data_IF_156490552199
#
_entry.id   IF_156490552199
#
_cell.length_a   1.000
_cell.length_b   1.000
_cell.length_c   1.000
_cell.angle_alpha   90.00
_cell.angle_beta   90.00
_cell.angle_gamma   90.00
#
_symmetry.space_group_name_H-M   'P 1'
#
loop_
_entity.id
_entity.type
_entity.pdbx_description
1 polymer ?
#
# COMPACT_ATOMS: atom_id res chain seq x y z
N UNK A 1 -10.94 26.77 30.18
CA UNK A 1 -9.46 27.11 30.22
C UNK A 1 -9.12 26.02 28.94
N UNK A 2 -8.96 26.77 28.21
CA UNK A 2 -8.70 26.01 26.89
C UNK A 2 -7.69 25.23 26.66
N UNK A 3 -7.34 23.94 26.26
CA UNK A 3 -6.11 23.40 25.50
C UNK A 3 -5.84 23.16 24.56
N UNK A 4 -4.83 24.38 24.17
CA UNK A 4 -4.27 24.63 22.65
C UNK A 4 -3.96 23.60 22.61
N UNK A 5 -4.08 22.66 21.26
CA UNK A 5 -3.38 21.69 20.55
C UNK A 5 -1.87 22.44 19.55
N UNK A 6 -0.66 22.33 19.60
CA UNK A 6 0.47 22.44 19.61
C UNK A 6 0.54 21.27 18.29
N UNK A 7 0.28 22.47 17.00
CA UNK A 7 0.71 22.41 15.73
C UNK A 7 2.33 22.05 15.88
N UNK A 8 3.13 20.94 15.31
CA UNK A 8 4.63 21.16 14.91
C UNK A 8 4.54 20.74 13.32
N UNK A 9 5.03 21.45 12.93
CA UNK A 9 5.31 21.32 11.17
C UNK A 9 7.48 21.55 11.34
N UNK A 10 7.58 20.46 10.56
CA UNK A 10 9.23 20.80 10.05
C UNK A 10 9.30 20.07 9.07
N UNK A 11 9.66 19.92 7.93
CA UNK A 11 11.04 20.92 7.17
C UNK A 11 11.98 19.79 6.41
N UNK A 12 12.24 19.99 5.11
CA UNK A 12 13.08 19.76 4.09
C UNK A 12 14.04 18.85 3.49
N UNK A 13 13.99 18.24 2.38
CA UNK A 13 14.89 19.28 1.08
C UNK A 13 15.15 18.56 -0.23
N UNK A 14 15.11 18.79 -1.78
CA UNK A 14 15.96 19.18 -2.44
C UNK A 14 16.50 17.89 -3.36
N UNK A 15 16.52 18.27 -4.58
CA UNK A 15 17.60 17.95 -5.67
C UNK A 15 17.52 16.27 -6.50
N UNK A 16 17.98 16.26 -7.67
CA UNK A 16 18.20 17.08 -9.44
C UNK A 16 18.00 16.12 -10.53
N UNK A 17 17.75 16.51 -11.86
CA UNK A 17 18.01 16.08 -12.98
C UNK A 17 17.95 14.38 -13.57
N UNK A 18 17.17 14.41 -14.82
CA UNK A 18 16.80 13.30 -15.24
C UNK A 18 17.87 12.60 -16.49
N UNK A 19 17.54 11.77 -16.97
CA UNK A 19 17.81 11.32 -18.31
C UNK A 19 17.28 10.27 -18.93
N UNK A 20 16.67 9.84 -19.93
CA UNK A 20 15.35 9.54 -20.85
C UNK A 20 16.15 8.18 -22.14
N UNK A 21 15.64 6.58 -21.70
CA UNK A 21 15.72 6.22 -22.50
C UNK A 21 14.87 5.06 -23.09
N UNK A 22 14.14 5.17 -24.24
CA UNK A 22 12.74 4.29 -24.27
C UNK A 22 13.39 2.77 -24.76
N UNK A 23 12.58 2.09 -24.04
CA UNK A 23 12.38 -0.02 -24.40
C UNK A 23 11.02 0.15 -25.24
N UNK A 24 11.83 -0.67 -26.27
CA UNK A 24 10.37 -1.16 -27.60
C UNK A 24 9.45 -2.75 -27.50
N UNK A 25 8.67 -2.85 -27.17
CA UNK A 25 7.69 -3.88 -27.19
C UNK A 25 7.85 -5.30 -28.22
N UNK A 26 7.77 -5.87 -27.70
CA UNK A 26 7.33 -6.84 -28.77
C UNK A 26 6.20 -7.61 -28.76
N UNK A 27 5.75 -7.39 -29.47
CA UNK A 27 4.46 -8.46 -30.03
C UNK A 27 4.87 -9.55 -29.92
N UNK A 28 4.19 -11.17 -29.94
CA UNK A 28 2.72 -11.60 -29.81
C UNK A 28 2.72 -12.67 -30.73
N UNK A 29 2.55 -13.96 -29.94
CA UNK A 29 1.99 -14.67 -31.36
C UNK A 29 0.90 -15.93 -30.55
N UNK A 30 -0.19 -15.87 -30.91
CA UNK A 30 -1.42 -16.61 -30.03
C UNK A 30 -1.60 -18.21 -30.70
N UNK A 31 -2.17 -19.63 -29.82
CA UNK A 31 -2.52 -20.11 -30.95
C UNK A 31 -3.41 -21.09 -29.91
N UNK A 32 -5.10 -21.30 -29.72
CA UNK A 32 -6.43 -21.89 -30.08
C UNK A 32 -6.39 -23.19 -28.83
N UNK A 33 -7.77 -22.45 -28.25
CA UNK A 33 -8.45 -23.82 -28.09
C UNK A 33 -9.04 -24.64 -28.35
N UNK A 34 -9.44 -25.63 -27.76
CA UNK A 34 -10.99 -26.93 -27.99
C UNK A 34 -11.43 -26.62 -26.71
N UNK A 35 -13.32 -26.57 -27.25
CA UNK A 35 -14.13 -26.64 -26.38
C UNK A 35 -14.45 -27.61 -25.77
N UNK A 36 -14.82 -28.06 -24.58
CA UNK A 36 -15.98 -29.40 -24.22
C UNK A 36 -17.22 -28.41 -23.29
N UNK A 37 -18.36 -29.13 -23.37
CA UNK A 37 -19.36 -28.21 -22.87
C UNK A 37 -18.63 -29.42 -20.97
N UNK A 38 -19.17 -28.49 -19.96
CA UNK A 38 -19.41 -28.79 -18.90
C UNK A 38 -20.23 -28.53 -18.13
N UNK A 39 -21.44 -29.36 -17.36
CA UNK A 39 -22.27 -28.92 -16.45
C UNK A 39 -21.70 -27.94 -15.47
N UNK A 40 -22.42 -27.15 -15.17
CA UNK A 40 -21.39 -25.91 -13.91
C UNK A 40 -21.29 -26.67 -12.75
N UNK A 41 -20.06 -27.29 -12.61
CA UNK A 41 -19.87 -27.45 -11.08
C UNK A 41 -20.00 -26.49 -10.55
N UNK A 42 -19.64 -26.36 -8.80
CA UNK A 42 -19.82 -25.49 -8.02
C UNK A 42 -18.28 -25.22 -8.37
N UNK A 43 -17.66 -24.50 -9.25
CA UNK A 43 -16.02 -24.65 -9.12
C UNK A 43 -15.75 -24.01 -7.43
N UNK A 44 -14.96 -25.19 -6.51
CA UNK A 44 -14.18 -25.11 -5.57
C UNK A 44 -13.77 -23.40 -5.52
N UNK A 45 -13.62 -22.51 -4.83
CA UNK A 45 -13.57 -21.27 -4.96
C UNK A 45 -11.47 -21.35 -5.21
N UNK A 46 -10.67 -21.06 -6.28
CA UNK A 46 -9.09 -21.93 -6.21
C UNK A 46 -8.30 -20.44 -5.32
N UNK A 47 -9.16 -19.80 -4.21
CA UNK A 47 -8.29 -18.83 -3.08
C UNK A 47 -7.42 -19.77 -2.51
N UNK A 48 -6.12 -19.50 -2.49
CA UNK A 48 -5.61 -19.86 -1.66
C UNK A 48 -4.74 -19.66 -0.31
N UNK A 49 -5.37 -18.39 -0.34
CA UNK A 49 -4.98 -18.05 1.31
C UNK A 49 -6.72 -17.44 2.55
N UNK A 50 -6.55 -17.38 3.35
CA UNK A 50 -7.82 -17.18 4.31
C UNK A 50 -8.83 -15.44 4.03
N UNK A 51 -7.58 -14.71 2.99
CA UNK A 51 -8.36 -13.26 3.14
C UNK A 51 -9.25 -13.54 1.91
N UNK A 52 -8.59 -14.30 0.69
CA UNK A 52 -8.94 -13.90 -0.58
C UNK A 52 -10.54 -15.16 -0.67
N UNK A 53 -10.50 -16.31 0.43
CA UNK A 53 -11.14 -17.38 0.13
C UNK A 53 -12.58 -16.52 0.66
N UNK A 54 -12.39 -15.48 1.40
CA UNK A 54 -13.52 -14.76 2.64
C UNK A 54 -14.74 -13.98 1.30
N UNK A 55 -13.93 -13.61 0.14
CA UNK A 55 -14.58 -13.23 -0.83
C UNK A 55 -14.59 -13.62 -2.43
N UNK A 56 -13.50 -13.93 -2.79
CA UNK A 56 -13.48 -14.76 -4.24
C UNK A 56 -13.92 -15.94 -4.63
N UNK A 57 -14.50 -16.23 -3.40
CA UNK A 57 -15.69 -17.34 -3.52
C UNK A 57 -17.21 -17.25 -3.61
N UNK A 58 -17.29 -15.92 -3.25
CA UNK A 58 -18.53 -15.24 -3.98
C UNK A 58 -19.15 -15.14 -4.54
N UNK A 59 -20.21 -15.62 -5.59
CA UNK A 59 -20.21 -15.67 -7.02
C UNK A 59 -21.03 -14.38 -7.15
N UNK A 60 -21.57 -13.43 -6.12
CA UNK A 60 -21.71 -11.97 -6.44
C UNK A 60 -20.84 -10.97 -5.95
N UNK A 61 -19.17 -11.30 -5.96
CA UNK A 61 -18.27 -10.42 -5.19
C UNK A 61 -18.10 -9.16 -6.27
N UNK A 62 -18.49 -9.22 -7.29
CA UNK A 62 -18.51 -7.75 -8.74
C UNK A 62 -19.13 -6.95 -8.54
N UNK A 63 -20.60 -7.75 -7.68
CA UNK A 63 -22.00 -6.49 -7.38
C UNK A 63 -21.61 -6.34 -6.26
N UNK A 64 -20.68 -6.90 -5.14
CA UNK A 64 -20.49 -6.83 -4.12
C UNK A 64 -19.41 -6.35 -3.40
N UNK A 65 -18.93 -5.32 -3.67
CA UNK A 65 -17.23 -5.30 -3.59
C UNK A 65 -17.21 -4.78 -2.18
N UNK A 66 -17.98 -4.02 -1.48
CA UNK A 66 -18.33 -3.81 -0.07
C UNK A 66 -18.20 -4.51 0.67
N UNK A 67 -18.39 -5.95 0.48
CA UNK A 67 -18.30 -6.92 1.07
C UNK A 67 -16.94 -7.70 1.57
N UNK A 68 -15.63 -7.25 0.36
CA UNK A 68 -14.71 -7.25 0.94
C UNK A 68 -13.82 -6.72 2.12
N UNK A 69 -14.83 -5.79 2.58
CA UNK A 69 -14.64 -5.15 3.89
C UNK A 69 -14.12 -5.84 4.85
N UNK A 70 -14.76 -7.01 5.09
CA UNK A 70 -15.49 -7.80 5.77
C UNK A 70 -14.57 -8.85 6.40
N UNK A 71 -12.74 -8.80 5.10
CA UNK A 71 -12.54 -9.99 4.89
C UNK A 71 -10.74 -9.76 5.43
N UNK A 72 -10.30 -8.31 5.81
CA UNK A 72 -9.36 -8.37 6.62
C UNK A 72 -8.88 -9.09 7.96
N UNK A 73 -7.67 -8.96 7.81
CA UNK A 73 -7.51 -10.12 9.01
C UNK A 73 -5.85 -9.62 9.55
N UNK A 74 -5.44 -10.12 10.32
CA UNK A 74 -4.27 -9.43 11.32
C UNK A 74 -5.21 -8.51 12.22
N UNK A 75 -3.73 -7.58 12.30
CA UNK A 75 -4.03 -6.12 13.81
C UNK A 75 -5.18 -5.35 12.65
N UNK A 76 -5.08 -5.52 11.08
CA UNK A 76 -6.57 -4.62 10.77
C UNK A 76 -7.88 -5.06 10.69
N UNK A 77 -7.93 -6.29 11.43
CA UNK A 77 -9.44 -7.12 11.45
C UNK A 77 -10.69 -5.96 11.70
N UNK A 78 -11.21 -5.91 10.90
CA UNK A 78 -12.43 -5.17 11.42
C UNK A 78 -12.42 -3.27 10.72
N UNK A 79 -11.04 -2.91 10.03
CA UNK A 79 -11.47 -2.16 8.79
C UNK A 79 -12.49 -2.21 7.99
N UNK A 80 -13.15 -0.91 7.84
CA UNK A 80 -14.32 -1.06 7.48
C UNK A 80 -14.38 -0.11 6.19
N UNK A 81 -13.26 1.17 6.23
CA UNK A 81 -12.92 1.77 5.39
C UNK A 81 -14.25 2.65 4.75
N UNK A 82 -14.29 2.46 3.63
CA UNK A 82 -15.59 3.08 2.52
C UNK A 82 -17.12 2.47 2.46
N UNK A 83 -16.89 1.45 3.50
CA UNK A 83 -18.04 0.69 3.80
C UNK A 83 -19.34 1.11 4.00
N UNK A 84 -20.25 1.14 3.87
CA UNK A 84 -21.68 1.98 3.83
C UNK A 84 -21.67 3.28 2.99
N UNK A 85 -20.27 3.75 3.11
CA UNK A 85 -20.34 4.69 1.78
C UNK A 85 -20.85 4.81 0.48
N UNK A 86 -21.04 5.75 -0.39
CA UNK A 86 -21.70 6.05 -1.64
C UNK A 86 -20.17 5.38 -2.60
N UNK A 87 -20.73 4.58 -3.58
CA UNK A 87 -19.22 4.36 -4.78
C UNK A 87 -19.11 5.33 -5.52
N UNK A 88 -17.80 5.88 -5.38
CA UNK A 88 -16.87 7.08 -6.57
C UNK A 88 -16.24 5.87 -7.45
N UNK A 89 -16.57 6.33 -8.63
CA UNK A 89 -15.62 6.08 -9.57
C UNK A 89 -14.46 6.82 -10.20
N UNK A 90 -13.25 7.10 -9.71
CA UNK A 90 -12.02 7.45 -10.34
C UNK A 90 -12.44 7.25 -12.53
N UNK A 91 -12.48 8.45 -12.90
CA UNK A 91 -12.73 8.51 -13.92
C UNK A 91 -11.40 9.49 -14.74
N UNK A 92 -10.95 10.33 -13.86
CA UNK A 92 -9.66 10.26 -14.45
C UNK A 92 -8.25 9.95 -13.77
N UNK A 93 -7.06 10.30 -14.16
CA UNK A 93 -5.98 10.10 -13.44
C UNK A 93 -4.95 11.24 -13.57
N UNK A 94 -5.90 12.06 -13.56
CA UNK A 94 -4.97 13.36 -13.26
C UNK A 94 -5.05 13.85 -11.55
N UNK A 95 -3.97 14.64 -11.62
CA UNK A 95 -3.75 15.20 -10.32
C UNK A 95 -3.40 16.68 -10.81
N UNK A 96 -3.28 17.27 -11.49
CA UNK A 96 -2.99 18.56 -12.33
C UNK A 96 -2.90 19.89 -10.88
N UNK A 97 -4.30 19.77 -10.52
CA UNK A 97 -4.37 21.07 -9.36
C UNK A 97 -4.48 20.78 -8.29
N UNK A 98 -3.82 19.82 -7.16
CA UNK A 98 -4.11 19.21 -6.08
C UNK A 98 -4.37 19.95 -4.67
N UNK A 99 -4.70 21.60 -4.63
CA UNK A 99 -5.26 22.53 -4.23
C UNK A 99 -6.82 22.51 -4.44
N UNK A 100 -7.41 22.31 -5.48
CA UNK A 100 -9.16 22.49 -6.20
C UNK A 100 -8.80 20.97 -6.62
N UNK A 101 -8.98 19.96 -6.19
CA UNK A 101 -8.87 18.35 -6.94
C UNK A 101 -10.42 18.77 -7.81
N UNK A 102 -10.40 18.63 -9.08
CA UNK A 102 -11.57 17.84 -9.91
C UNK A 102 -12.77 16.85 -9.58
N UNK A 103 -13.56 16.82 -9.53
CA UNK A 103 -14.21 15.82 -9.77
C UNK A 103 -13.97 14.69 -10.64
N UNK A 104 -13.90 13.42 -10.56
CA UNK A 104 -13.42 12.08 -11.40
C UNK A 104 -11.88 12.02 -10.96
N UNK A 105 -11.20 12.57 -10.20
CA UNK A 105 -10.04 12.55 -9.60
C UNK A 105 -10.12 11.46 -8.40
N UNK A 106 -9.04 10.63 -8.28
CA UNK A 106 -8.33 10.27 -6.99
C UNK A 106 -8.10 11.17 -5.55
N UNK A 107 -7.73 12.28 -5.93
CA UNK A 107 -7.43 13.15 -5.30
C UNK A 107 -8.76 13.68 -4.39
N UNK A 108 -10.11 14.13 -5.44
CA UNK A 108 -10.94 14.78 -5.24
C UNK A 108 -11.69 13.71 -4.09
N UNK A 109 -11.84 12.36 -4.53
CA UNK A 109 -12.73 11.69 -3.62
C UNK A 109 -12.03 10.94 -2.33
N UNK A 110 -10.65 11.37 -2.25
CA UNK A 110 -10.28 10.95 -0.89
C UNK A 110 -9.70 11.92 -0.10
N UNK A 111 -10.39 13.33 -0.04
CA UNK A 111 -10.48 14.32 0.21
C UNK A 111 -11.53 14.51 1.06
N UNK A 112 -12.56 13.77 0.96
CA UNK A 112 -14.08 13.83 1.19
C UNK A 112 -14.12 13.31 2.64
N UNK A 113 -15.37 14.06 3.72
CA UNK A 113 -15.02 13.84 4.55
C UNK A 113 -15.63 12.93 5.14
N UNK A 114 -16.46 12.34 4.20
CA UNK A 114 -17.52 11.08 4.18
C UNK A 114 -16.75 9.70 3.87
N UNK A 115 -17.11 8.66 4.14
CA UNK A 115 -17.02 7.21 3.67
C UNK A 115 -17.01 7.30 2.08
N UNK A 116 -16.18 7.10 1.13
CA UNK A 116 -16.30 6.36 -0.22
C UNK A 116 -15.44 5.39 -0.67
N UNK A 117 -16.59 4.86 -1.24
CA UNK A 117 -16.07 3.38 -1.84
C UNK A 117 -15.72 3.14 -2.83
N UNK A 118 -14.27 3.62 -2.96
CA UNK A 118 -13.73 4.38 -4.16
C UNK A 118 -13.01 2.75 -5.23
N UNK A 119 -13.50 3.22 -6.68
CA UNK A 119 -13.46 2.28 -7.76
C UNK A 119 -12.97 2.95 -8.81
N UNK A 120 -11.92 2.24 -9.75
CA UNK A 120 -11.29 2.71 -10.87
C UNK A 120 -12.35 2.40 -12.14
N UNK A 121 -12.31 2.99 -13.14
CA UNK A 121 -12.77 3.12 -13.99
C UNK A 121 -12.07 2.15 -15.54
N UNK A 122 -10.82 2.26 -15.43
CA UNK A 122 -9.93 1.84 -15.97
C UNK A 122 -8.67 1.63 -15.78
N UNK A 123 -8.11 1.09 -15.98
CA UNK A 123 -6.88 0.55 -15.57
C UNK A 123 -5.89 2.15 -15.38
N UNK A 124 -5.35 2.44 -14.33
CA UNK A 124 -5.09 4.08 -14.38
C UNK A 124 -3.49 4.06 -13.54
N UNK A 125 -2.28 4.65 -14.23
CA UNK A 125 -1.67 5.31 -13.35
C UNK A 125 -1.75 6.32 -12.93
N UNK A 126 -1.92 6.75 -11.66
CA UNK A 126 -1.84 8.00 -11.23
C UNK A 126 -0.95 8.70 -9.68
N UNK A 127 -0.28 9.38 -9.95
CA UNK A 127 0.87 9.62 -9.53
C UNK A 127 0.35 10.81 -8.15
N UNK A 128 0.15 9.79 -7.42
CA UNK A 128 -0.19 10.62 -5.77
C UNK A 128 0.75 11.62 -5.25
N UNK A 129 0.46 13.12 -4.99
CA UNK A 129 0.71 14.26 -4.81
C UNK A 129 0.25 14.29 -2.84
N UNK A 130 0.12 13.25 -2.42
CA UNK A 130 0.26 13.05 -0.76
C UNK A 130 -1.00 11.89 -0.09
N UNK A 131 -0.90 11.80 0.96
CA UNK A 131 -1.50 11.43 2.18
C UNK A 131 -3.10 11.09 2.26
N UNK A 132 -3.46 10.18 3.06
CA UNK A 132 -5.07 9.79 2.61
C UNK A 132 -5.21 9.02 4.12
N UNK A 133 -6.39 9.24 4.65
CA UNK A 133 -6.55 9.13 6.37
C UNK A 133 -7.90 7.89 5.94
N UNK A 134 -7.87 6.34 6.92
CA UNK A 134 -9.29 5.43 7.09
C UNK A 134 -9.51 4.75 5.86
N UNK A 135 -8.50 3.48 5.08
CA UNK A 135 -8.58 3.20 4.13
C UNK A 135 -8.20 1.75 4.17
N UNK A 136 -8.96 1.73 3.34
CA UNK A 136 -8.73 0.09 2.60
C UNK A 136 -7.73 0.63 1.21
N UNK A 137 -6.80 0.38 0.85
CA UNK A 137 -5.89 0.53 -0.31
C UNK A 137 -6.11 -1.04 -0.60
N UNK A 138 -7.11 -1.19 -1.84
CA UNK A 138 -6.97 -3.09 -2.72
C UNK A 138 -7.15 -1.93 -4.07
N UNK A 139 -6.27 -3.68 -4.90
CA UNK A 139 -6.02 -3.95 -6.03
C UNK A 139 -5.94 -2.44 -6.91
N UNK A 140 -4.84 -1.89 -6.62
CA UNK A 140 -4.67 -0.72 -7.35
C UNK A 140 -2.82 -1.18 -7.38
N UNK A 141 -1.99 -1.20 -8.57
CA UNK A 141 -1.01 -0.58 -9.32
C UNK A 141 -0.23 0.55 -9.19
N UNK A 142 0.49 0.86 -8.34
CA UNK A 142 1.48 2.01 -8.12
C UNK A 142 2.67 1.82 -8.70
N UNK A 143 3.36 2.71 -9.08
CA UNK A 143 5.16 2.57 -9.52
C UNK A 143 5.25 3.97 -10.17
N UNK A 144 6.46 4.35 -10.64
CA UNK A 144 7.33 5.30 -10.96
C UNK A 144 6.94 6.62 -10.29
N UNK A 145 6.66 6.52 -8.69
CA UNK A 145 6.94 7.75 -8.23
C UNK A 145 7.65 8.34 -8.01
N UNK A 146 7.13 10.08 -7.91
CA UNK A 146 8.26 11.17 -7.99
C UNK A 146 8.19 12.51 -7.03
N UNK A 147 9.07 12.61 -6.75
CA UNK A 147 9.10 13.67 -5.46
C UNK A 147 8.63 14.80 -6.20
N UNK A 148 7.67 15.78 -5.97
CA UNK A 148 7.20 16.77 -5.83
C UNK A 148 7.71 18.11 -4.82
N UNK A 149 7.77 19.73 -5.27
CA UNK A 149 7.92 19.94 -4.21
C UNK A 149 7.47 20.41 -2.95
N UNK A 150 6.28 20.06 -3.32
CA UNK A 150 4.85 20.30 -2.21
C UNK A 150 4.26 21.52 -3.29
N UNK A 151 3.11 22.02 -1.94
CA UNK A 151 2.42 23.09 -2.34
C UNK A 151 1.55 23.28 -1.25
N UNK A 152 0.01 24.19 -1.54
CA UNK A 152 -1.29 23.88 -1.15
C UNK A 152 -2.18 22.97 -1.65
N UNK A 153 -2.29 22.05 -0.73
CA UNK A 153 -2.71 20.49 -1.05
C UNK A 153 -4.16 20.81 -0.31
N UNK A 154 -5.14 19.96 -0.55
CA UNK A 154 -6.73 19.63 -0.43
C UNK A 154 -6.45 18.30 0.23
N UNK A 155 -6.33 18.45 1.25
CA UNK A 155 -6.44 17.05 2.68
C UNK A 155 -7.78 16.36 2.90
N UNK A 156 -8.81 17.54 2.95
CA UNK A 156 -10.00 16.99 3.39
C UNK A 156 -11.06 17.79 2.48
N UNK A 157 -12.56 17.82 2.95
CA UNK A 157 -13.39 19.02 2.72
C UNK A 157 -13.27 20.67 2.70
N UNK A 158 -12.37 21.03 3.94
CA UNK A 158 -11.93 22.13 3.92
C UNK A 158 -10.95 22.74 3.60
N UNK A 159 -10.49 23.93 3.87
CA UNK A 159 -9.61 24.90 2.86
C UNK A 159 -7.96 23.99 2.75
N UNK A 160 -7.40 24.10 1.52
CA UNK A 160 -5.97 23.26 1.02
C UNK A 160 -4.95 24.07 1.87
N UNK A 161 -4.12 22.92 2.59
CA UNK A 161 -2.71 23.54 3.43
C UNK A 161 -1.67 23.37 2.63
N UNK A 162 -1.00 24.62 3.61
CA UNK A 162 0.17 23.99 2.47
C UNK A 162 1.13 23.24 3.48
N UNK A 163 1.73 22.52 2.54
CA UNK A 163 2.46 20.30 2.41
C UNK A 163 3.57 20.71 1.97
N UNK A 164 4.92 20.10 2.62
CA UNK A 164 6.35 20.54 1.92
C UNK A 164 6.14 19.26 1.05
N UNK A 165 7.74 19.26 0.39
CA UNK A 165 7.94 18.27 -0.48
C UNK A 165 7.80 16.84 0.35
N UNK A 166 7.14 15.90 -0.73
CA UNK A 166 7.10 14.20 0.26
C UNK A 166 8.54 13.57 -0.01
N UNK A 167 8.57 12.46 0.83
CA UNK A 167 9.72 12.01 0.77
C UNK A 167 9.96 10.97 -0.53
N UNK A 168 8.36 10.78 -1.13
CA UNK A 168 8.59 9.96 -2.59
C UNK A 168 8.34 8.52 -2.30
N UNK A 169 8.02 8.19 -1.09
CA UNK A 169 7.17 6.81 -0.83
C UNK A 169 5.86 6.86 -1.42
N UNK A 170 5.12 5.69 -1.64
CA UNK A 170 4.50 4.95 -2.70
C UNK A 170 3.12 4.97 -1.83
N UNK A 171 3.34 4.51 -0.47
CA UNK A 171 2.58 4.93 0.25
C UNK A 171 2.69 5.51 1.75
N UNK A 172 2.20 6.50 2.38
CA UNK A 172 2.72 6.23 3.71
C UNK A 172 1.88 6.45 4.89
N UNK A 173 1.77 6.26 6.00
CA UNK A 173 0.88 6.52 6.90
C UNK A 173 1.72 6.25 8.12
N UNK A 174 1.22 8.09 7.99
CA UNK A 174 1.42 8.65 9.25
C UNK A 174 0.03 8.88 10.48
N UNK A 175 0.28 8.76 11.64
CA UNK A 175 -0.50 9.14 12.54
C UNK A 175 -2.32 8.17 12.82
N UNK A 176 -2.06 7.27 12.32
CA UNK A 176 -3.29 6.28 11.45
C UNK A 176 -3.41 5.16 12.35
N UNK A 177 -4.55 5.00 11.86
CA UNK A 177 -5.11 3.80 12.55
C UNK A 177 -6.10 2.80 12.05
N UNK A 178 -6.35 1.02 11.93
CA UNK A 178 -7.29 0.48 11.19
C UNK A 178 -6.64 0.78 9.52
N UNK A 179 -5.43 0.55 9.56
CA UNK A 179 -5.50 0.53 7.81
C UNK A 179 -5.08 -1.00 6.89
N UNK A 180 -5.63 -1.22 6.13
CA UNK A 180 -5.63 -2.53 5.14
C UNK A 180 -4.78 -2.21 3.71
N UNK A 181 -3.64 -2.92 4.00
CA UNK A 181 -3.13 -2.46 2.26
C UNK A 181 -3.37 -4.14 1.37
N UNK A 182 -3.87 -4.23 0.71
CA UNK A 182 -4.11 -5.68 0.00
C UNK A 182 -4.59 -6.08 -1.59
N UNK A 183 -3.97 -6.65 -2.24
CA UNK A 183 -3.39 -6.66 -3.32
C UNK A 183 -3.06 -5.91 -4.33
N UNK A 184 -2.41 -5.25 -3.27
CA UNK A 184 -1.29 -4.18 -4.37
C UNK A 184 -0.45 -4.33 -5.11
N UNK A 185 -0.21 -3.93 -6.28
CA UNK A 185 1.33 -3.99 -6.84
C UNK A 185 1.98 -2.94 -6.92
N UNK A 186 3.19 -2.73 -6.38
CA UNK A 186 4.23 -1.63 -5.57
C UNK A 186 5.61 -1.79 -6.05
N UNK A 187 6.26 -1.07 -6.87
CA UNK A 187 7.20 -0.55 -7.11
C UNK A 187 8.27 0.68 -7.74
N UNK A 188 9.04 1.14 -8.03
CA UNK A 188 9.72 2.27 -8.26
C UNK A 188 9.53 3.19 -7.61
N UNK A 189 9.50 3.46 -6.21
CA UNK A 189 9.29 4.84 -6.02
C UNK A 189 10.71 5.23 -5.76
N UNK A 190 10.71 6.55 -5.15
CA UNK A 190 11.38 7.10 -5.23
C UNK A 190 12.14 7.06 -3.98
N UNK A 191 11.19 6.76 -2.49
CA UNK A 191 12.35 6.10 -1.63
C UNK A 191 12.01 5.36 -0.99
N UNK A 192 10.60 4.63 -0.37
CA UNK A 192 10.11 3.79 0.18
C UNK A 192 8.71 3.24 -0.35
N UNK A 193 8.67 1.92 -0.78
CA UNK A 193 7.11 1.60 -0.89
C UNK A 193 6.31 1.91 0.22
N UNK A 194 5.80 1.17 1.39
CA UNK A 194 5.46 1.81 2.39
C UNK A 194 5.78 1.75 3.53
N UNK A 195 5.59 3.23 4.06
CA UNK A 195 5.89 3.51 5.64
C UNK A 195 5.01 3.75 6.27
N UNK A 196 4.88 3.33 7.34
CA UNK A 196 3.96 3.30 8.63
C UNK A 196 4.98 4.01 9.67
N UNK A 197 4.26 5.13 10.42
CA UNK A 197 4.65 5.93 11.09
C UNK A 197 4.09 6.56 11.89
N UNK A 198 4.66 7.58 13.02
CA UNK A 198 4.31 8.79 14.04
C UNK A 198 3.16 8.18 14.99
N UNK A 199 3.20 6.71 15.68
CA UNK A 199 2.18 6.18 16.46
C UNK A 199 0.80 5.70 15.93
N UNK A 200 1.30 5.11 14.30
CA UNK A 200 0.52 4.52 13.34
C UNK A 200 -0.09 2.86 13.78
N UNK A 201 -0.93 2.27 14.34
CA UNK A 201 -1.27 1.06 14.88
C UNK A 201 -2.24 0.56 13.95
N UNK A 202 -2.16 -0.76 14.32
CA UNK A 202 -3.70 -1.93 13.80
C UNK A 202 -3.66 -2.04 12.45
N UNK A 203 -2.19 -2.42 11.42
CA UNK A 203 -2.11 -2.24 9.94
C UNK A 203 -1.89 -3.59 9.48
N UNK A 204 -2.71 -3.69 8.24
CA UNK A 204 -2.17 -4.95 7.94
C UNK A 204 -2.07 -4.82 6.26
N UNK A 205 -0.78 -5.11 5.75
CA UNK A 205 -0.30 -5.48 4.67
C UNK A 205 -0.15 -6.83 3.43
N UNK A 206 -1.39 -7.20 3.14
CA UNK A 206 -1.42 -8.43 2.76
C UNK A 206 -1.61 -8.77 1.04
N UNK A 207 -1.67 -10.03 0.63
CA UNK A 207 -1.47 -9.88 -0.66
C UNK A 207 -1.22 -9.07 -1.91
N UNK A 208 0.07 -8.27 -1.64
CA UNK A 208 0.84 -7.19 -2.41
C UNK A 208 1.74 -8.15 -2.94
N UNK A 209 2.01 -7.70 -4.44
CA UNK A 209 3.62 -7.57 -4.93
C UNK A 209 4.43 -6.55 -4.99
N UNK A 210 5.65 -6.71 -4.30
CA UNK A 210 6.52 -5.83 -3.94
C UNK A 210 7.80 -6.29 -5.28
N UNK A 211 8.00 -5.01 -6.05
CA UNK A 211 9.29 -5.68 -7.22
C UNK A 211 10.03 -4.28 -7.43
N UNK A 212 11.21 -4.74 -7.59
CA UNK A 212 12.10 -3.18 -8.27
C UNK A 212 12.80 -2.43 -7.37
N UNK A 213 12.72 -2.54 -6.14
CA UNK A 213 12.73 -1.50 -5.10
C UNK A 213 13.95 -1.80 -4.23
N UNK A 214 14.73 -0.86 -3.71
CA UNK A 214 15.74 -1.11 -2.72
C UNK A 214 14.89 -0.57 -1.31
N UNK A 215 14.02 0.23 -0.75
CA UNK A 215 13.90 -0.09 0.63
C UNK A 215 12.02 -0.29 0.01
N UNK A 216 11.21 -1.30 0.88
CA UNK A 216 10.14 -2.06 0.65
C UNK A 216 9.27 -1.53 1.44
N UNK A 217 9.32 -1.73 2.64
CA UNK A 217 7.84 -1.38 3.91
C UNK A 217 9.20 -1.07 5.26
N UNK A 218 9.03 0.13 5.63
CA UNK A 218 9.18 0.51 6.52
C UNK A 218 8.34 0.83 8.25
N UNK A 219 8.47 0.30 9.01
CA UNK A 219 7.57 0.26 10.31
C UNK A 219 8.13 1.12 11.31
N UNK A 220 7.73 2.07 11.77
CA UNK A 220 8.72 3.30 13.09
C UNK A 220 9.94 3.75 12.22
N UNK A 221 9.95 4.92 11.54
CA UNK A 221 10.95 5.51 11.24
C UNK A 221 12.11 6.16 11.76
N UNK A 222 11.98 6.54 13.29
CA UNK A 222 12.64 7.28 14.18
C UNK A 222 13.14 6.22 15.42
N UNK A 223 14.56 6.06 16.08
CA UNK A 223 14.96 5.36 16.96
C UNK A 223 14.92 5.88 18.29
N UNK A 224 14.01 7.22 18.68
CA UNK A 224 13.34 7.79 19.47
C UNK A 224 11.84 7.78 19.99
N UNK A 225 11.27 7.74 18.51
CA UNK A 225 9.97 7.65 18.44
C UNK A 225 8.98 6.73 19.33
N UNK A 226 9.32 7.10 20.68
CA UNK A 226 8.61 5.51 22.07
C UNK A 226 7.33 5.87 21.30
N UNK A 227 6.56 6.62 20.50
CA UNK A 227 4.72 6.37 20.28
C UNK A 227 4.49 4.93 19.40
N UNK A 228 5.55 4.58 18.83
CA UNK A 228 5.50 3.44 18.32
C UNK A 228 5.88 2.31 18.60
N UNK A 229 5.77 2.54 20.11
CA UNK A 229 5.71 0.94 20.43
C UNK A 229 4.10 0.48 21.01
N UNK A 230 3.61 1.19 20.60
CA UNK A 230 2.18 0.81 20.20
C UNK A 230 1.63 0.27 18.77
N UNK A 231 2.31 0.45 18.16
CA UNK A 231 2.58 -0.15 16.79
C UNK A 231 1.95 -1.73 16.68
N UNK A 232 0.86 -1.64 16.03
CA UNK A 232 0.47 -3.46 15.47
C UNK A 232 -0.04 -3.96 14.41
N UNK A 233 1.26 -4.59 13.61
CA UNK A 233 0.89 -4.28 12.17
C UNK A 233 1.17 -5.99 12.00
N UNK A 234 0.34 -6.22 10.71
CA UNK A 234 0.88 -7.89 9.81
C UNK A 234 1.29 -7.36 8.71
N UNK A 235 2.21 -8.49 8.33
CA UNK A 235 2.73 -8.37 7.11
C UNK A 235 2.07 -9.92 6.38
N UNK A 236 1.41 -9.85 5.50
CA UNK A 236 0.67 -11.43 5.39
C UNK A 236 0.58 -11.47 3.90
N UNK A 237 1.34 -12.68 3.55
CA UNK A 237 0.93 -13.51 1.67
C UNK A 237 1.28 -12.60 0.64
N UNK A 238 2.21 -11.55 1.36
CA UNK A 238 2.93 -10.64 0.23
C UNK A 238 4.17 -11.66 -0.81
N UNK A 239 4.11 -11.06 -1.96
CA UNK A 239 5.14 -11.63 -3.02
C UNK A 239 6.44 -10.51 -2.98
N UNK A 240 7.23 -10.66 -2.18
CA UNK A 240 8.90 -9.77 -2.30
C UNK A 240 9.83 -10.80 -3.90
N UNK A 241 9.54 -9.80 -4.59
CA UNK A 241 10.21 -10.69 -5.90
C UNK A 241 11.02 -9.84 -6.80
N UNK A 242 11.64 -10.21 -8.03
CA UNK A 242 11.65 -8.94 -9.09
C UNK A 242 12.97 -7.81 -8.55
N UNK A 243 14.19 -7.80 -7.69
CA UNK A 243 14.63 -7.25 -7.39
C UNK A 243 14.12 -6.41 -5.97
N UNK A 244 13.80 -6.89 -5.36
CA UNK A 244 13.63 -6.40 -3.70
C UNK A 244 15.22 -6.42 -2.85
N UNK A 245 15.37 -4.91 -2.87
CA UNK A 245 16.91 -5.19 -1.82
C UNK A 245 16.58 -5.26 -0.37
N UNK A 246 15.93 -4.82 0.66
CA UNK A 246 15.69 -4.71 1.77
C UNK A 246 14.06 -4.52 2.15
N UNK A 247 14.40 -4.49 3.56
CA UNK A 247 13.35 -3.52 4.71
C UNK A 247 11.83 -4.45 4.47
N UNK A 248 11.88 -6.23 4.70
CA UNK A 248 10.29 -6.23 4.23
C UNK A 248 9.73 -7.26 5.40
N UNK A 249 9.62 -6.91 6.57
CA UNK A 249 9.70 -5.37 6.86
C UNK A 249 11.00 -5.10 7.05
N UNK A 250 11.20 -3.47 7.77
CA UNK A 250 12.33 -2.94 8.47
C UNK A 250 11.34 -2.46 9.97
N UNK A 251 11.59 -3.13 11.04
CA UNK A 251 10.90 -2.75 11.97
C UNK A 251 11.54 -2.06 13.28
N UNK A 252 10.66 -1.19 14.24
CA UNK A 252 11.09 -0.25 15.38
C UNK A 252 10.15 -0.24 16.41
N UNK A 253 10.64 -1.00 17.60
CA UNK A 253 9.76 -0.61 18.61
C UNK A 253 8.51 -2.01 18.77
N UNK A 254 7.48 -1.53 18.06
CA UNK A 254 5.91 -2.14 18.35
C UNK A 254 6.08 -3.91 17.72
N UNK A 255 4.90 -4.39 17.85
CA UNK A 255 4.58 -5.90 17.45
C UNK A 255 4.38 -6.05 16.32
N UNK A 256 5.01 -7.24 15.42
CA UNK A 256 4.88 -7.21 14.10
C UNK A 256 4.29 -8.48 13.90
N UNK A 257 3.12 -8.85 13.32
CA UNK A 257 3.38 -10.31 12.72
C UNK A 257 3.40 -10.30 10.95
N UNK A 258 4.99 -11.44 11.14
CA UNK A 258 5.55 -11.55 9.27
C UNK A 258 4.89 -13.42 9.38
N UNK A 259 3.75 -13.28 8.26
CA UNK A 259 3.49 -14.28 8.10
C UNK A 259 3.52 -15.04 6.31
N UNK A 260 3.79 -16.47 6.10
CA UNK A 260 2.77 -16.44 5.22
C UNK A 260 3.44 -15.60 3.77
N UNK A 261 4.38 -14.88 4.01
CA UNK A 261 4.97 -13.82 2.63
C UNK A 261 6.26 -15.41 2.03
N UNK A 262 6.10 -14.90 0.82
CA UNK A 262 7.17 -15.27 0.11
C UNK A 262 8.33 -13.83 -0.64
N UNK A 263 9.40 -14.36 0.11
CA UNK A 263 10.80 -13.72 -0.67
C UNK A 263 11.34 -14.89 -1.46
N UNK A 264 12.35 -13.60 -2.61
CA UNK A 264 12.86 -14.25 -3.52
C UNK A 264 14.19 -13.32 -3.71
N UNK A 265 15.27 -14.08 -3.02
CA UNK A 265 16.59 -12.90 -3.76
C UNK A 265 16.80 -11.60 -3.32
N UNK A 266 16.78 -11.28 -1.77
CA UNK A 266 16.88 -10.13 -1.77
C UNK A 266 18.20 -9.57 -1.81
N UNK A 267 18.02 -8.18 -2.00
CA UNK A 267 19.77 -7.45 -2.65
C UNK A 267 20.45 -7.09 -0.88
N UNK A 268 20.16 -7.12 0.36
CA UNK A 268 20.69 -6.88 1.42
C UNK A 268 20.60 -8.50 2.40
N UNK A 269 19.00 -7.98 2.66
CA UNK A 269 18.72 -8.52 4.11
C UNK A 269 16.75 -8.50 3.79
N UNK A 270 15.77 -9.76 4.40
CA UNK A 270 14.65 -9.63 4.16
C UNK A 270 14.19 -8.58 5.08
N UNK A 271 14.06 -9.32 6.56
CA UNK A 271 13.20 -9.10 7.52
C UNK A 271 14.58 -8.18 8.37
N UNK A 272 14.16 -7.17 9.53
CA UNK A 272 15.15 -6.49 9.97
C UNK A 272 14.46 -5.42 10.76
N UNK A 273 15.33 -5.10 11.65
CA UNK A 273 14.84 -3.95 12.47
C UNK A 273 16.02 -3.62 13.42
N UNK A 274 15.45 -2.21 14.53
CA UNK A 274 16.56 -1.40 15.54
C UNK A 274 14.94 -1.09 16.59
N UNK A 275 15.79 -0.89 17.70
CA UNK A 275 15.03 0.00 18.80
C UNK A 275 14.13 -1.00 19.72
N UNK A 276 14.02 -2.16 19.41
CA UNK A 276 13.84 -3.55 20.61
C UNK A 276 12.58 -3.48 19.76
N UNK A 277 12.04 -4.26 18.52
CA UNK A 277 10.83 -4.57 18.13
C UNK A 277 10.44 -6.09 18.12
N UNK A 278 9.19 -6.23 18.08
CA UNK A 278 9.01 -7.70 18.53
C UNK A 278 8.29 -8.29 17.19
N UNK A 279 9.13 -9.27 16.12
CA UNK A 279 8.83 -9.57 15.03
C UNK A 279 8.75 -11.15 15.85
N UNK A 280 7.19 -11.81 14.98
CA UNK A 280 6.95 -12.71 15.27
C UNK A 280 7.12 -13.44 13.52
N UNK A 281 8.23 -14.38 13.10
CA UNK A 281 7.95 -14.85 11.62
C UNK A 281 7.52 -16.15 11.71
N UNK A 282 6.58 -16.33 11.01
CA UNK A 282 5.70 -17.92 10.61
C UNK A 282 5.48 -18.11 9.44
N UNK A 283 5.69 -19.38 9.16
CA UNK A 283 5.49 -19.95 7.02
C UNK A 283 5.71 -19.63 6.32
N UNK A 284 6.82 -18.54 6.48
CA UNK A 284 7.20 -17.49 5.27
C UNK A 284 7.95 -18.65 4.80
N UNK A 285 7.97 -18.51 3.49
CA UNK A 285 9.14 -19.11 2.38
C UNK A 285 10.29 -17.66 1.93
N UNK A 286 11.30 -18.61 2.17
CA UNK A 286 12.54 -17.73 2.26
C UNK A 286 13.48 -18.26 0.86
N UNK A 287 13.87 -17.90 -0.23
CA UNK A 287 14.98 -18.38 -1.41
C UNK A 287 15.63 -17.48 -1.18
N UNK A 288 16.95 -17.57 -0.53
CA UNK A 288 18.48 -16.83 -0.47
C UNK A 288 18.98 -16.32 -1.72
N UNK A 289 19.65 -15.16 -1.64
CA UNK A 289 20.56 -15.23 -2.91
C UNK A 289 21.48 -16.21 -2.51
N UNK A 290 22.60 -16.54 -4.05
CA UNK A 290 23.87 -17.30 -3.99
C UNK A 290 24.77 -16.29 -3.22
N UNK A 291 24.57 -15.63 -2.60
CA UNK A 291 25.69 -14.74 -1.88
C UNK A 291 26.13 -15.16 -0.41
N UNK A 292 26.86 -15.87 -0.45
CA UNK A 292 27.45 -16.13 1.09
C UNK A 292 26.64 -15.47 2.35
N UNK A 293 27.14 -14.13 2.26
CA UNK A 293 27.16 -12.98 3.48
C UNK A 293 25.75 -12.69 3.37
N UNK A 294 24.60 -13.00 2.79
CA UNK A 294 23.53 -12.36 2.57
C UNK A 294 22.38 -14.15 2.69
N UNK A 295 23.20 -14.70 3.12
CA UNK A 295 21.96 -15.98 3.87
C UNK A 295 21.44 -15.92 5.01
#
# INVERSE_FOLDING_TARGET
MGIKQCCYILYFTLALVALLQPVRSAEGVGEILPSVNETRSLQACEAYNIIDKCWRGKADWENNRQALADCAQGFAKGTYGGKWGDVYTVTSNLDDDVANPKEGTLRFAAAQNRPLWIIFKNDMVINLNQELVNIIIHNINIHDVKVLPGGMIKSNDGPPILRQASDGDTINVAGSSQIWIDHCSLSKSFDGLVDVTLGSTHVTISNCKFTQQSKAILLGADDTHVQDKGMLATVAFNMFTDNVDQRMPRCRFGFFQVVNNNYDRWGTYAIGGSSAPTILCQGNRFLAPDDQIKK
#
